data_IF_384306067223
#
_entry.id   IF_384306067223
#
_cell.length_a   1.000
_cell.length_b   1.000
_cell.length_c   1.000
_cell.angle_alpha   90.00
_cell.angle_beta   90.00
_cell.angle_gamma   90.00
#
_symmetry.space_group_name_H-M   'P 1'
#
loop_
_entity.id
_entity.type
_entity.pdbx_description
1 polymer ?
#
# COMPACT_ATOMS: atom_id res chain seq x y z
N UNK A 1 -17.91 13.59 8.57
CA UNK A 1 -16.53 13.02 7.60
C UNK A 1 -17.11 12.24 6.50
N UNK A 2 -16.57 11.82 5.18
CA UNK A 2 -16.60 11.22 4.66
C UNK A 2 -15.69 9.64 4.54
N UNK A 3 -16.43 8.37 5.39
CA UNK A 3 -15.45 7.51 5.18
C UNK A 3 -14.83 6.94 3.92
N UNK A 4 -13.42 7.33 4.16
CA UNK A 4 -12.82 6.87 2.96
C UNK A 4 -12.78 5.51 2.67
N UNK A 5 -13.26 4.79 1.68
CA UNK A 5 -13.08 3.11 1.31
C UNK A 5 -11.15 2.84 1.61
N UNK A 6 -11.73 1.42 2.30
CA UNK A 6 -10.22 1.08 2.90
C UNK A 6 -10.61 -0.18 1.92
N UNK A 7 -9.06 -0.88 1.53
CA UNK A 7 -8.75 -2.08 1.33
C UNK A 7 -7.21 -2.44 1.41
N UNK A 8 -8.00 -3.90 1.63
CA UNK A 8 -6.97 -4.66 1.70
C UNK A 8 -5.77 -5.52 1.01
N UNK A 9 -5.11 -5.91 1.53
CA UNK A 9 -3.19 -5.53 0.56
C UNK A 9 -3.65 -6.70 0.03
N UNK A 10 -4.76 -7.89 -0.42
CA UNK A 10 -4.58 -8.70 -1.69
C UNK A 10 -5.56 -7.82 -2.72
N UNK A 11 -6.16 -6.78 -2.59
CA UNK A 11 -7.31 -6.31 -3.39
C UNK A 11 -6.33 -5.55 -3.75
N UNK A 12 -4.93 -4.21 -3.34
CA UNK A 12 -4.51 -3.49 -3.75
C UNK A 12 -3.48 -3.97 -4.76
N UNK A 13 -2.86 -5.63 -4.23
CA UNK A 13 -2.00 -6.23 -5.60
C UNK A 13 -2.55 -6.32 -6.63
N UNK A 14 -4.04 -7.18 -6.89
CA UNK A 14 -4.86 -7.16 -7.46
C UNK A 14 -5.26 -5.99 -8.54
N UNK A 15 -5.08 -4.87 -8.33
CA UNK A 15 -5.50 -3.22 -8.62
C UNK A 15 -4.73 -2.92 -9.67
N UNK A 16 -5.32 -2.95 -11.09
CA UNK A 16 -5.08 -2.34 -12.35
C UNK A 16 -4.91 -0.37 -11.59
N UNK A 17 -5.55 -0.18 -10.91
CA UNK A 17 -5.87 1.14 -10.57
C UNK A 17 -4.87 1.85 -9.84
N UNK A 18 -4.21 0.97 -8.76
CA UNK A 18 -3.07 1.41 -7.65
C UNK A 18 -1.57 1.51 -7.83
N UNK A 19 -1.36 1.31 -9.30
CA UNK A 19 -0.13 1.74 -9.77
C UNK A 19 0.98 0.90 -9.52
N UNK A 20 1.09 0.04 -8.44
CA UNK A 20 2.31 -0.86 -8.09
C UNK A 20 2.13 -2.39 -8.84
N UNK A 21 3.54 -2.74 -8.69
CA UNK A 21 3.26 -4.21 -9.59
C UNK A 21 2.93 -5.19 -7.82
N UNK A 22 2.33 -5.63 -7.92
CA UNK A 22 2.07 -7.59 -6.76
C UNK A 22 3.08 -7.42 -5.76
N UNK A 23 4.38 -7.96 -6.23
CA UNK A 23 5.53 -8.19 -5.55
C UNK A 23 5.76 -7.24 -4.50
N UNK A 24 6.11 -5.86 -5.01
CA UNK A 24 5.77 -4.96 -4.13
C UNK A 24 5.00 -4.48 -3.49
N UNK A 25 3.63 -4.37 -3.53
CA UNK A 25 2.72 -4.19 -2.67
C UNK A 25 2.32 -5.42 -1.35
N UNK A 26 3.07 -6.84 -1.75
CA UNK A 26 3.15 -7.78 -0.75
C UNK A 26 4.30 -7.60 -0.26
N UNK A 27 5.46 -7.18 -0.57
CA UNK A 27 6.53 -6.82 0.39
C UNK A 27 6.40 -5.92 1.25
N UNK A 28 5.88 -4.82 0.98
CA UNK A 28 5.74 -3.21 1.78
C UNK A 28 4.52 -3.26 2.45
N UNK A 29 3.70 -3.84 2.07
CA UNK A 29 1.78 -3.69 2.91
C UNK A 29 1.96 -4.84 3.54
N UNK A 30 1.66 -4.44 4.97
CA UNK A 30 0.79 -5.62 5.97
C UNK A 30 -0.39 -6.47 5.53
N UNK A 31 -0.58 -7.09 6.22
CA UNK A 31 -1.80 -7.80 5.96
C UNK A 31 -2.98 -7.20 7.18
N UNK A 32 -3.59 -5.74 6.69
CA UNK A 32 -4.33 -5.30 7.20
C UNK A 32 -5.31 -4.52 5.86
N UNK A 33 -6.19 -3.43 6.48
CA UNK A 33 -7.06 -2.58 5.52
C UNK A 33 -6.32 -1.26 5.30
N UNK A 34 -6.29 -0.77 4.14
CA UNK A 34 -5.47 0.58 4.05
C UNK A 34 -6.81 1.21 3.08
N UNK A 35 -6.89 2.65 3.54
CA UNK A 35 -7.17 3.69 2.24
C UNK A 35 -5.33 3.69 1.07
N UNK A 36 -6.22 4.06 -0.07
CA UNK A 36 -4.93 4.49 -1.09
C UNK A 36 -4.14 4.67 -1.29
N UNK A 37 -4.49 6.50 -0.04
CA UNK A 37 -3.62 7.40 0.06
C UNK A 37 -2.49 6.20 1.20
N UNK A 38 -2.86 6.29 2.21
CA UNK A 38 -1.97 5.36 3.01
C UNK A 38 -1.19 4.44 2.49
N UNK A 39 -1.92 3.38 1.91
CA UNK A 39 -0.82 2.29 0.50
C UNK A 39 -0.03 2.76 -0.25
N UNK A 40 -0.35 4.10 -0.64
CA UNK A 40 0.48 4.83 -1.80
C UNK A 40 1.93 5.71 -0.43
N UNK A 41 1.47 6.15 0.37
CA UNK A 41 2.67 6.48 1.96
C UNK A 41 3.58 5.20 1.69
N UNK A 42 2.67 4.43 2.37
CA UNK A 42 3.75 3.11 2.96
C UNK A 42 4.99 2.43 1.51
N UNK A 43 4.39 2.58 0.39
CA UNK A 43 5.57 2.16 -0.70
C UNK A 43 6.17 3.35 -1.05
N UNK A 44 6.04 4.67 -0.99
CA UNK A 44 6.77 5.61 -1.02
C UNK A 44 8.13 5.54 -0.15
N UNK A 45 7.61 5.43 1.14
CA UNK A 45 8.27 5.48 2.18
C UNK A 45 9.48 4.40 2.22
N UNK A 46 8.79 2.94 1.52
CA UNK A 46 10.04 2.15 1.02
C UNK A 46 10.83 2.12 -0.07
N UNK A 47 10.34 2.52 -1.40
CA UNK A 47 11.08 2.97 -2.02
C UNK A 47 12.26 4.05 -1.74
N UNK A 48 11.88 5.50 -1.17
CA UNK A 48 12.44 6.15 -0.69
C UNK A 48 13.53 6.06 0.38
N UNK A 49 13.69 4.78 1.02
CA UNK A 49 14.50 4.32 2.02
C UNK A 49 14.18 4.56 3.19
N UNK A 50 13.10 5.86 3.04
CA UNK A 50 12.92 6.63 4.62
C UNK A 50 11.91 5.61 5.92
N UNK A 51 11.80 4.09 5.15
CA UNK A 51 11.04 3.28 5.65
C UNK A 51 12.26 2.77 6.64
N UNK A 52 12.67 4.02 7.55
CA UNK A 52 14.09 3.70 8.61
C UNK A 52 13.63 2.07 9.44
N UNK A 53 14.38 1.16 9.05
CA UNK A 53 14.21 0.11 10.12
C UNK A 53 13.92 -1.21 9.89
N UNK A 54 14.94 -1.88 8.83
CA UNK A 54 15.09 -3.53 9.57
C UNK A 54 16.71 -4.05 9.51
#
# INVERSE_FOLDING_TARGET
MKKKATFSREQLSKSKTFGYGKDLVLAVLEDRDYTKDEAEKEIQAYLTGEREGI
#
